data_IF_452129036695
#
_entry.id   IF_452129036695
#
_cell.length_a   1.000
_cell.length_b   1.000
_cell.length_c   1.000
_cell.angle_alpha   90.00
_cell.angle_beta   90.00
_cell.angle_gamma   90.00
#
_symmetry.space_group_name_H-M   'P 1'
#
loop_
_entity.id
_entity.type
_entity.pdbx_description
1 polymer ?
#
# COMPACT_ATOMS: atom_id res chain seq x y z
N UNK A 1 -2.23 4.28 -10.39
CA UNK A 1 -2.77 2.95 -10.55
C UNK A 1 -3.70 2.99 -8.85
N UNK A 2 -4.65 2.40 -8.31
CA UNK A 2 -5.56 1.75 -7.57
C UNK A 2 -5.95 0.32 -7.35
N UNK A 3 -4.76 0.00 -5.81
CA UNK A 3 -4.92 -1.68 -6.16
C UNK A 3 -5.94 -2.00 -4.87
N UNK A 4 -7.04 -2.37 -5.10
CA UNK A 4 -8.31 -2.83 -4.02
C UNK A 4 -8.19 -4.08 -4.36
N UNK A 5 -7.58 -5.12 -4.87
CA UNK A 5 -7.91 -6.36 -5.15
C UNK A 5 -7.31 -7.28 -3.40
N UNK A 6 -7.91 -8.50 -3.13
CA UNK A 6 -7.67 -8.70 -2.16
C UNK A 6 -6.67 -10.29 -1.93
N UNK A 7 -6.02 -9.93 -3.26
CA UNK A 7 -4.96 -10.87 -3.53
C UNK A 7 -3.60 -10.29 -3.47
N UNK A 8 -2.26 -10.98 -2.42
CA UNK A 8 -0.70 -10.11 -2.94
C UNK A 8 -0.03 -10.65 -4.19
N UNK A 9 -0.92 -11.54 -4.95
CA UNK A 9 -0.42 -11.63 -5.84
C UNK A 9 -0.77 -10.49 -6.96
N UNK A 10 -2.18 -10.17 -7.30
CA UNK A 10 -2.12 -8.99 -7.44
C UNK A 10 -1.52 -7.41 -7.45
N UNK A 11 -1.15 -7.18 -6.02
CA UNK A 11 -0.28 -6.33 -5.48
C UNK A 11 0.49 -6.22 -6.11
N UNK A 12 1.69 -7.64 -6.46
CA UNK A 12 2.95 -7.52 -6.96
C UNK A 12 2.98 -7.34 -8.14
N UNK A 13 2.02 -8.00 -8.80
CA UNK A 13 1.94 -7.74 -10.62
C UNK A 13 1.59 -6.46 -10.78
N UNK A 14 1.13 -5.15 -10.01
CA UNK A 14 0.50 -4.17 -10.14
C UNK A 14 1.79 -3.11 -9.63
N UNK A 15 2.94 -3.60 -8.72
CA UNK A 15 4.32 -3.13 -8.59
C UNK A 15 4.88 -3.28 -9.67
N UNK A 16 5.33 -3.92 -9.85
CA UNK A 16 5.65 -4.44 -11.23
C UNK A 16 5.99 -3.54 -12.32
N UNK A 17 4.24 -3.46 -13.05
CA UNK A 17 3.96 -3.00 -14.22
C UNK A 17 4.10 -1.44 -13.41
N UNK A 18 3.85 -0.68 -11.95
CA UNK A 18 3.82 0.11 -11.96
C UNK A 18 5.29 1.32 -11.45
N UNK A 19 6.26 0.28 -11.72
CA UNK A 19 7.39 0.90 -11.85
C UNK A 19 8.16 1.07 -13.37
N UNK A 20 7.82 -0.25 -14.01
CA UNK A 20 7.85 -0.36 -15.35
C UNK A 20 7.32 0.81 -16.44
N UNK A 21 5.76 1.03 -15.63
CA UNK A 21 5.36 2.67 -16.58
C UNK A 21 5.88 3.93 -15.67
N UNK A 22 6.98 3.70 -14.28
CA UNK A 22 6.90 5.26 -14.08
C UNK A 22 5.52 5.67 -14.04
N UNK A 23 4.37 4.78 -13.34
CA UNK A 23 2.90 5.69 -12.43
C UNK A 23 2.68 5.13 -11.06
N UNK A 24 2.39 6.55 -10.35
CA UNK A 24 2.21 5.88 -9.40
C UNK A 24 1.03 5.21 -9.22
N UNK A 25 1.22 3.70 -7.72
CA UNK A 25 0.35 2.60 -7.46
C UNK A 25 0.06 3.39 -5.73
N UNK A 26 -1.75 2.98 -5.69
CA UNK A 26 -1.77 3.46 -4.37
C UNK A 26 -2.20 2.16 -3.80
N UNK A 27 -1.79 1.27 -3.11
CA UNK A 27 -2.16 0.42 -2.59
C UNK A 27 -2.64 0.57 -1.06
N UNK A 28 -3.68 -0.69 -0.62
CA UNK A 28 -4.39 -0.79 0.72
C UNK A 28 -3.66 -2.31 0.91
N UNK A 29 -4.02 -2.26 2.23
CA UNK A 29 -4.22 -3.90 2.95
C UNK A 29 -5.02 -3.74 3.98
N UNK A 30 -5.59 -5.00 4.23
CA UNK A 30 -5.79 -5.05 5.44
C UNK A 30 -6.64 -7.01 6.03
N UNK A 31 -6.40 -6.88 7.36
CA UNK A 31 -6.61 -8.11 8.15
C UNK A 31 -6.96 -7.89 8.94
N UNK A 32 -8.11 -8.52 9.59
CA UNK A 32 -8.55 -8.54 11.13
C UNK A 32 -9.17 -6.98 11.05
N UNK A 33 -8.26 -6.13 12.46
CA UNK A 33 -8.54 -4.91 12.68
C UNK A 33 -6.88 -3.84 12.03
N UNK A 34 -6.30 -4.95 11.58
CA UNK A 34 -4.85 -4.38 10.71
C UNK A 34 -4.73 -4.18 9.73
N UNK A 35 -3.95 -2.88 9.18
CA UNK A 35 -3.57 -2.61 7.89
C UNK A 35 -2.41 -1.64 7.89
N UNK A 36 -2.69 -1.42 6.31
CA UNK A 36 -1.88 -0.15 5.89
C UNK A 36 -2.18 0.35 4.27
N UNK A 37 -1.90 1.37 4.26
CA UNK A 37 -2.04 1.98 2.63
C UNK A 37 -0.94 2.76 2.66
N UNK A 38 -0.80 2.81 1.28
CA UNK A 38 0.83 3.69 0.77
C UNK A 38 0.57 3.90 -0.73
N UNK A 39 1.94 4.95 -1.03
CA UNK A 39 1.77 5.60 -2.19
C UNK A 39 3.78 5.10 -3.11
N UNK A 40 3.05 4.52 -3.95
CA UNK A 40 4.73 3.52 -4.49
C UNK A 40 5.16 4.24 -5.88
N UNK A 41 6.28 3.68 -6.23
CA UNK A 41 6.44 4.28 -7.93
C UNK A 41 6.13 5.38 -8.16
N UNK A 42 5.90 5.97 -9.42
CA UNK A 42 5.89 7.46 -9.69
C UNK A 42 7.25 8.47 -9.84
N UNK A 43 8.26 7.78 -9.78
CA UNK A 43 9.30 8.73 -9.52
C UNK A 43 10.02 7.70 -8.11
N UNK A 44 9.34 7.30 -7.18
CA UNK A 44 9.68 6.80 -6.02
C UNK A 44 9.58 4.91 -5.94
N UNK A 45 10.23 4.49 -5.18
CA UNK A 45 10.55 3.17 -5.15
C UNK A 45 9.74 2.37 -4.84
N UNK A 46 8.90 1.47 -5.32
CA UNK A 46 7.67 0.42 -5.59
C UNK A 46 7.73 -0.57 -4.58
N UNK A 47 6.28 -1.37 -4.83
CA UNK A 47 5.91 -1.65 -3.66
C UNK A 47 7.22 -2.88 -2.91
N UNK A 48 7.96 -3.14 -3.46
CA UNK A 48 9.35 -4.10 -3.15
C UNK A 48 9.73 -3.60 -2.12
N UNK A 49 9.95 -2.29 -2.64
CA UNK A 49 11.45 -1.80 -1.54
C UNK A 49 10.96 -1.82 -0.39
N UNK A 50 9.37 -1.92 0.04
CA UNK A 50 9.18 -2.26 1.49
C UNK A 50 8.73 -3.72 1.38
N UNK A 51 8.21 -4.44 0.38
CA UNK A 51 8.31 -5.94 0.57
C UNK A 51 8.66 -6.56 -0.41
N UNK A 52 9.84 -6.81 -0.10
CA UNK A 52 11.21 -7.39 -1.37
C UNK A 52 10.24 -8.50 -2.07
N UNK A 53 10.00 -9.62 -0.95
CA UNK A 53 9.77 -11.22 -1.38
C UNK A 53 7.96 -11.53 -1.31
N UNK A 54 7.27 -11.89 -2.35
CA UNK A 54 5.92 -12.40 -1.85
C UNK A 54 6.18 -13.27 -0.73
N UNK A 55 5.63 -13.29 0.55
CA UNK A 55 5.50 -13.93 1.29
C UNK A 55 4.89 -15.55 0.63
N UNK A 56 5.41 -17.00 1.06
CA UNK A 56 4.83 -18.33 0.24
C UNK A 56 3.65 -18.47 1.18
N UNK A 57 3.51 -18.17 1.89
CA UNK A 57 1.86 -18.22 2.77
C UNK A 57 1.14 -16.68 2.85
N UNK A 58 0.35 -16.04 2.15
CA UNK A 58 -0.62 -15.32 2.43
C UNK A 58 -1.87 -15.31 2.94
N UNK A 59 -2.18 -14.74 4.31
CA UNK A 59 -3.21 -14.95 4.56
C UNK A 59 -4.40 -14.14 3.94
N UNK A 60 -5.59 -14.68 3.00
CA UNK A 60 -6.52 -13.46 2.93
C UNK A 60 -7.75 -13.31 3.42
N UNK A 61 -8.35 -11.82 3.51
CA UNK A 61 -9.25 -11.63 4.37
C UNK A 61 -10.75 -12.82 4.33
N UNK A 62 -10.71 -13.31 3.14
CA UNK A 62 -11.77 -14.25 3.09
C UNK A 62 -11.59 -15.79 4.14
N UNK A 63 -10.08 -15.66 4.53
CA UNK A 63 -9.82 -17.09 5.48
C UNK A 63 -9.77 -16.63 6.64
N UNK A 64 -9.06 -15.14 7.15
CA UNK A 64 -8.52 -14.66 8.37
C UNK A 64 -10.02 -13.98 9.05
N UNK A 65 -11.01 -13.53 8.12
CA UNK A 65 -12.00 -12.45 8.65
C UNK A 65 -11.60 -10.98 8.42
N UNK A 66 -12.48 -10.22 8.70
CA UNK A 66 -12.10 -9.00 8.53
C UNK A 66 -13.32 -8.05 8.74
N UNK A 67 -13.23 -6.59 9.60
CA UNK A 67 -14.19 -6.58 9.91
C UNK A 67 -14.33 -4.84 9.01
N UNK A 68 -16.02 -4.87 8.22
CA UNK A 68 -16.29 -4.04 7.21
C UNK A 68 -15.69 -2.23 7.97
N UNK A 69 -15.69 -2.05 9.09
CA UNK A 69 -15.37 -0.59 9.32
C UNK A 69 -13.64 -0.35 9.35
N UNK A 70 -12.96 -1.57 9.15
CA UNK A 70 -11.60 -1.82 8.97
C UNK A 70 -10.93 -1.21 7.70
N UNK A 71 -12.22 -2.03 7.05
CA UNK A 71 -12.53 -1.91 5.02
C UNK A 71 -12.48 -0.71 4.93
N UNK A 72 -13.22 -0.15 5.62
CA UNK A 72 -14.03 1.49 5.18
C UNK A 72 -12.65 2.44 5.67
N UNK A 73 -12.17 2.36 6.86
CA UNK A 73 -11.03 3.46 7.49
C UNK A 73 -10.00 3.07 6.06
N UNK A 74 -9.41 1.95 6.34
CA UNK A 74 -8.67 1.26 5.01
C UNK A 74 -8.56 1.81 3.62
N UNK A 75 -9.68 1.82 2.79
CA UNK A 75 -10.19 2.42 2.16
C UNK A 75 -10.54 3.80 1.57
N UNK A 76 -10.57 4.83 2.48
CA UNK A 76 -10.74 6.16 2.88
C UNK A 76 -9.38 6.68 2.40
N UNK A 77 -8.55 5.71 3.72
CA UNK A 77 -7.66 6.38 3.58
C UNK A 77 -6.62 6.05 2.09
N UNK A 78 -6.67 5.19 1.51
CA UNK A 78 -6.29 4.77 0.05
C UNK A 78 -6.87 6.20 -0.59
N UNK A 79 -8.26 6.12 -0.70
CA UNK A 79 -9.04 7.20 -1.52
C UNK A 79 -8.05 8.67 -1.34
N UNK A 80 -7.66 9.03 -0.02
CA UNK A 80 -7.53 10.33 0.10
C UNK A 80 -5.81 10.04 -0.11
N UNK A 81 -5.25 9.39 -0.11
CA UNK A 81 -3.87 8.82 -0.28
C UNK A 81 -3.59 9.56 -2.16
N UNK A 82 -4.94 8.95 -2.74
CA UNK A 82 -4.69 8.73 -4.26
C UNK A 82 -5.25 10.23 -4.49
N UNK A 83 -6.25 10.89 -4.01
CA UNK A 83 -6.67 12.55 -4.25
C UNK A 83 -5.29 13.13 -4.26
N UNK A 84 -4.47 13.10 -2.79
CA UNK A 84 -3.84 13.39 -2.14
C UNK A 84 -1.88 13.19 -3.59
N UNK A 85 -2.20 12.71 -4.17
CA UNK A 85 -1.31 12.25 -4.83
C UNK A 85 -1.52 12.35 -6.15
N UNK A 86 -2.70 12.83 -6.69
CA UNK A 86 -3.26 13.57 -7.99
C UNK A 86 -3.50 15.35 -7.72
N UNK A 87 -3.54 15.55 -6.97
CA UNK A 87 -3.45 17.24 -6.32
C UNK A 87 -2.19 17.50 -6.71
N UNK A 88 -1.22 17.28 -6.15
CA UNK A 88 0.25 17.17 -5.38
C UNK A 88 0.39 18.24 -4.66
N UNK A 89 -0.59 17.62 -3.36
CA UNK A 89 -0.64 18.41 -1.93
C UNK A 89 0.66 18.19 -1.36
N UNK A 90 1.07 19.09 -0.64
CA UNK A 90 2.03 19.26 0.50
C UNK A 90 1.72 18.83 2.01
N UNK A 91 2.37 18.29 2.35
CA UNK A 91 3.54 17.34 2.21
C UNK A 91 3.12 16.61 1.36
N UNK A 92 4.14 15.89 0.37
CA UNK A 92 3.81 14.89 -0.86
C UNK A 92 3.84 13.50 0.05
N UNK A 93 2.99 12.70 -0.50
CA UNK A 93 2.03 11.33 -0.09
C UNK A 93 3.52 10.21 -0.94
N UNK A 94 3.84 10.26 -1.34
CA UNK A 94 4.47 9.43 -2.72
C UNK A 94 5.55 8.77 -1.94
N UNK A 95 6.06 7.67 -1.49
CA UNK A 95 7.28 6.76 -0.67
C UNK A 95 6.62 7.01 0.82
N UNK A 96 5.40 7.07 0.84
CA UNK A 96 5.21 7.25 2.34
C UNK A 96 3.88 6.02 2.54
N UNK A 97 3.96 5.11 3.43
CA UNK A 97 3.12 3.95 4.12
C UNK A 97 2.41 4.40 5.20
N UNK A 98 0.99 4.43 5.72
CA UNK A 98 0.43 4.98 6.99
C UNK A 98 0.37 3.67 6.97
N UNK A 99 0.39 3.27 8.32
CA UNK A 99 -0.01 2.25 9.10
C UNK A 99 -1.48 2.15 10.25
N UNK A 100 -2.35 1.42 10.25
CA UNK A 100 -3.28 1.34 11.56
C UNK A 100 -3.53 0.66 11.86
N UNK A 101 -3.79 -0.38 13.15
CA UNK A 101 -4.00 -0.77 14.21
C UNK A 101 -5.36 -0.14 15.09
N UNK A 102 -6.71 -0.63 14.30
CA UNK A 102 -7.84 -0.60 15.05
C UNK A 102 -8.39 -1.38 16.18
N UNK A 103 -7.36 -2.39 16.57
CA UNK A 103 -7.63 -2.73 18.14
C UNK A 103 -7.30 -2.45 19.26
N UNK A 104 -6.08 -1.05 18.82
CA UNK A 104 -5.40 -0.55 19.66
C UNK A 104 -5.70 1.50 19.23
N UNK A 105 -6.84 1.45 18.30
CA UNK A 105 -6.75 3.00 18.06
C UNK A 105 -5.28 4.02 17.62
N UNK A 106 -4.30 3.03 16.84
CA UNK A 106 -3.52 4.05 16.76
C UNK A 106 -2.87 4.42 14.95
N UNK A 107 -2.78 4.89 14.68
CA UNK A 107 -2.08 5.23 13.59
C UNK A 107 -0.33 5.22 13.98
N UNK A 108 0.20 5.15 12.18
CA UNK A 108 1.87 4.82 12.44
C UNK A 108 2.27 5.27 10.91
N UNK A 109 3.25 4.85 10.55
CA UNK A 109 4.11 5.05 9.48
C UNK A 109 5.11 5.27 9.18
N UNK A 110 5.60 5.01 8.22
CA UNK A 110 7.20 5.52 7.73
C UNK A 110 7.34 6.28 6.08
N UNK A 111 8.17 7.01 6.26
CA UNK A 111 8.56 7.70 4.79
C UNK A 111 9.73 6.51 3.91
N UNK A 112 10.04 5.91 3.14
CA UNK A 112 10.41 5.15 2.20
C UNK A 112 11.39 5.51 1.22
N UNK A 113 10.40 6.92 0.77
CA UNK A 113 11.21 7.44 -0.19
C UNK A 113 12.99 7.74 -0.68
N UNK A 114 13.77 7.82 0.46
CA UNK A 114 15.26 7.17 0.12
C UNK A 114 15.42 5.80 0.22
N UNK A 115 14.55 4.88 0.18
CA UNK A 115 15.33 3.69 -0.36
C UNK A 115 15.89 2.96 -1.54
N UNK A 116 16.37 2.44 -2.10
CA UNK A 116 16.65 1.92 -3.31
C UNK A 116 15.93 0.78 -3.62
N UNK A 117 15.35 0.88 -4.74
CA UNK A 117 14.65 -0.01 -5.50
C UNK A 117 15.69 -1.84 -5.23
N UNK A 118 15.12 -2.98 -4.99
CA UNK A 118 16.40 -4.11 -4.96
C UNK A 118 15.99 -4.48 -5.92
N UNK A 119 17.15 -5.11 -6.38
CA UNK A 119 17.30 -5.86 -7.77
C UNK A 119 16.00 -6.72 -7.63
N UNK A 120 15.83 -6.81 -9.01
CA UNK A 120 14.65 -7.34 -10.20
C UNK A 120 14.87 -9.35 -9.74
N UNK A 121 13.81 -9.82 -9.13
CA UNK A 121 13.99 -11.32 -8.94
C UNK A 121 14.80 -11.78 -9.71
#
# INVERSE_FOLDING_TARGET
MVDAGDSLALTYILSDECHRLGKALVSASVLGLSGYAGVFCGGGPSYRAVFPEMPRRAGSCAQSGVLGSAVGVLGTLQAHLTLAQVLGLDPPVLGRLVTVDLARLRFGGFSFSPVAEPPEP
#
